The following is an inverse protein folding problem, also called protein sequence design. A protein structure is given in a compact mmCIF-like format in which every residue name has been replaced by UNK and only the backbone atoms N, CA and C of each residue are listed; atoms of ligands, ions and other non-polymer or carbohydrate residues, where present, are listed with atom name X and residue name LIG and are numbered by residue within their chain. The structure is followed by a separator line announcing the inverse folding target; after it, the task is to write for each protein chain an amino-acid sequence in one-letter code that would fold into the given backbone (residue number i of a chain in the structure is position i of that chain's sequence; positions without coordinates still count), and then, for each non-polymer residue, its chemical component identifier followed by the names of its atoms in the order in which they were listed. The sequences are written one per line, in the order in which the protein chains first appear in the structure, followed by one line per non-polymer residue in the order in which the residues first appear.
data_IF_155858147968
#
_entry.id   IF_155858147968
#
_cell.length_a   1.000
_cell.length_b   1.000
_cell.length_c   1.000
_cell.angle_alpha   90.00
_cell.angle_beta   90.00
_cell.angle_gamma   90.00
#
_symmetry.space_group_name_H-M   'P 1'
#
loop_
_entity.id
_entity.type
_entity.pdbx_description
1 polymer ?
#
# COMPACT_ATOMS: atom_id res chain seq x y z
N UNK A 1 -8.29 21.33 0.03
CA UNK A 1 -7.18 21.80 -0.97
C UNK A 1 -7.19 23.15 -0.48
N UNK A 2 -5.79 23.77 -0.64
CA UNK A 2 -5.30 25.10 -0.37
C UNK A 2 -5.71 26.52 -1.32
N UNK A 3 -6.64 27.07 -0.77
CA UNK A 3 -7.60 28.10 -0.98
C UNK A 3 -6.60 29.24 -2.13
N UNK A 4 -5.74 29.33 -1.07
CA UNK A 4 -4.59 30.43 -1.82
C UNK A 4 -4.37 29.50 -3.54
N UNK A 5 -3.83 28.27 -3.62
CA UNK A 5 -3.34 27.82 -5.09
C UNK A 5 -4.40 27.65 -5.70
N UNK A 6 -6.05 27.56 -5.27
CA UNK A 6 -6.68 27.65 -6.12
C UNK A 6 -6.85 29.24 -7.16
N UNK A 7 -6.80 30.10 -6.04
CA UNK A 7 -6.58 31.64 -6.52
C UNK A 7 -5.42 31.91 -7.94
N UNK A 8 -4.17 31.71 -7.35
CA UNK A 8 -3.24 31.33 -8.31
C UNK A 8 -3.23 31.04 -9.12
N UNK A 9 -3.77 30.02 -9.22
CA UNK A 9 -4.49 29.08 -10.80
C UNK A 9 -5.41 29.43 -11.62
N UNK A 10 -6.38 30.04 -10.86
CA UNK A 10 -7.40 31.34 -11.62
C UNK A 10 -6.36 32.80 -12.32
N UNK A 11 -5.50 33.07 -11.75
CA UNK A 11 -5.04 34.50 -11.72
C UNK A 11 -3.83 33.58 -13.24
N UNK A 12 -3.06 33.16 -12.93
CA UNK A 12 -2.36 32.26 -14.19
C UNK A 12 -2.94 32.06 -15.64
N UNK A 13 -4.25 31.17 -15.17
CA UNK A 13 -5.28 31.00 -16.73
C UNK A 13 -5.02 32.44 -16.53
N UNK A 14 -5.57 33.57 -16.26
CA UNK A 14 -6.39 35.12 -16.99
C UNK A 14 -4.96 35.32 -17.74
N UNK A 15 -3.71 35.50 -17.48
CA UNK A 15 -2.36 35.56 -17.21
C UNK A 15 -2.22 35.00 -18.65
N UNK A 16 -1.86 33.79 -18.74
CA UNK A 16 -1.64 33.23 -19.82
C UNK A 16 -2.88 33.28 -21.27
N UNK A 17 -3.63 33.50 -21.10
CA UNK A 17 -5.02 33.99 -21.79
C UNK A 17 -4.30 35.33 -22.56
N UNK A 18 -4.47 36.31 -21.72
CA UNK A 18 -3.99 37.35 -22.36
C UNK A 18 -2.37 37.62 -22.89
N UNK A 19 -0.99 36.87 -22.58
CA UNK A 19 -0.49 36.66 -23.04
C UNK A 19 -0.73 35.90 -24.77
N UNK A 20 -1.28 34.84 -24.71
CA UNK A 20 -1.65 34.15 -25.90
C UNK A 20 -2.14 34.92 -26.47
N UNK A 21 -3.16 35.70 -26.15
CA UNK A 21 -4.10 36.42 -27.36
C UNK A 21 -2.28 38.27 -27.71
N UNK A 22 -2.13 38.32 -26.88
CA UNK A 22 -0.87 39.61 -27.21
C UNK A 22 0.18 39.38 -28.05
N UNK A 23 0.49 38.19 -28.41
CA UNK A 23 1.67 37.18 -29.05
C UNK A 23 0.72 36.10 -30.29
N UNK A 24 -0.58 36.72 -30.42
CA UNK A 24 -1.31 36.27 -31.44
C UNK A 24 -1.26 34.65 -31.56
N UNK A 25 -1.38 34.04 -30.59
CA UNK A 25 -1.21 32.62 -30.21
C UNK A 25 -0.44 31.64 -31.06
N UNK A 26 0.71 32.67 -31.03
CA UNK A 26 2.35 31.89 -31.57
C UNK A 26 2.65 31.11 -30.01
N UNK A 27 2.15 30.47 -29.55
CA UNK A 27 2.91 30.38 -27.98
C UNK A 27 2.66 28.63 -27.79
N UNK A 28 3.44 27.76 -27.26
CA UNK A 28 3.57 26.67 -26.91
C UNK A 28 2.31 26.07 -26.41
N UNK A 29 1.39 24.88 -26.59
CA UNK A 29 -0.11 24.50 -26.17
C UNK A 29 0.20 24.00 -24.87
N UNK A 30 -1.01 24.37 -23.94
CA UNK A 30 -0.49 24.10 -22.67
C UNK A 30 -0.13 22.59 -22.69
N UNK A 31 0.22 21.81 -21.12
CA UNK A 31 0.78 20.29 -21.01
C UNK A 31 -0.31 19.92 -20.84
N UNK A 32 -0.65 18.91 -21.64
CA UNK A 32 -1.85 17.51 -21.54
C UNK A 32 -1.50 17.09 -20.06
N UNK A 33 -2.09 17.58 -19.16
CA UNK A 33 -2.25 17.19 -17.70
C UNK A 33 -3.99 16.15 -18.19
N UNK A 34 -3.42 15.08 -16.42
CA UNK A 34 -4.91 14.09 -16.41
C UNK A 34 -6.08 14.32 -16.41
N UNK A 35 -7.25 14.70 -17.18
CA UNK A 35 -8.26 15.15 -16.25
C UNK A 35 -9.06 14.02 -16.55
N UNK A 36 -10.13 13.72 -14.99
CA UNK A 36 -10.45 12.50 -14.92
C UNK A 36 -12.31 13.05 -15.25
N UNK A 37 -12.51 12.66 -16.33
CA UNK A 37 -14.29 13.46 -16.96
C UNK A 37 -15.24 12.40 -16.16
N UNK A 38 -15.93 12.24 -16.17
CA UNK A 38 -17.16 11.50 -15.36
C UNK A 38 -18.25 11.53 -16.63
N UNK A 39 -18.29 10.09 -17.23
CA UNK A 39 -19.46 10.17 -18.06
C UNK A 39 -20.43 9.19 -17.37
N UNK A 40 -22.27 10.17 -17.64
CA UNK A 40 -23.24 9.24 -17.30
C UNK A 40 -24.16 8.31 -18.72
N UNK A 41 -24.52 7.30 -17.85
CA UNK A 41 -24.79 6.58 -18.90
C UNK A 41 -26.39 6.80 -19.52
N UNK A 42 -26.04 7.57 -20.58
CA UNK A 42 -27.26 8.20 -21.48
C UNK A 42 -26.95 8.22 -22.88
N UNK A 43 -28.01 8.18 -23.87
CA UNK A 43 -28.43 7.86 -25.44
C UNK A 43 -27.33 9.22 -25.81
N UNK A 44 -26.12 8.80 -26.95
CA UNK A 44 -25.49 9.42 -27.90
C UNK A 44 -26.41 10.84 -28.44
N UNK A 45 -27.06 10.59 -29.07
CA UNK A 45 -28.05 11.24 -29.79
C UNK A 45 -28.46 12.31 -28.73
N UNK A 46 -28.72 12.29 -27.29
CA UNK A 46 -28.69 13.03 -26.11
C UNK A 46 -27.99 13.70 -26.10
N UNK A 47 -26.57 13.35 -26.17
CA UNK A 47 -25.83 14.50 -25.66
C UNK A 47 -25.28 15.20 -27.22
N UNK A 48 -25.73 15.01 -28.29
CA UNK A 48 -25.44 16.11 -29.74
C UNK A 48 -26.29 16.98 -29.61
N UNK A 49 -27.49 16.21 -29.62
CA UNK A 49 -28.85 17.35 -29.74
C UNK A 49 -29.49 17.24 -28.75
N UNK A 50 -30.30 19.12 -28.26
CA UNK A 50 -31.45 19.21 -27.28
C UNK A 50 -32.54 19.35 -28.18
N UNK A 51 -33.42 18.15 -27.78
CA UNK A 51 -34.96 17.86 -28.06
C UNK A 51 -35.69 16.66 -27.42
N UNK A 52 -36.76 17.25 -27.41
CA UNK A 52 -37.42 15.86 -26.57
C UNK A 52 -37.60 14.51 -27.68
N UNK A 53 -37.24 14.98 -28.76
CA UNK A 53 -37.22 13.60 -29.78
C UNK A 53 -35.89 12.97 -29.73
N UNK A 54 -35.18 13.57 -29.28
CA UNK A 54 -34.09 13.25 -29.74
C UNK A 54 -33.66 11.99 -28.66
N UNK A 55 -34.26 10.58 -29.16
CA UNK A 55 -33.60 9.10 -28.95
C UNK A 55 -33.60 8.54 -29.64
N UNK A 56 -32.28 7.55 -29.32
CA UNK A 56 -31.57 7.08 -30.36
C UNK A 56 -31.73 5.77 -29.24
N UNK A 57 -31.48 4.63 -30.14
CA UNK A 57 -30.90 3.16 -29.29
C UNK A 57 -29.48 2.93 -28.80
N UNK A 58 -28.49 3.79 -29.44
CA UNK A 58 -27.26 3.86 -29.44
C UNK A 58 -26.92 4.65 -27.90
N UNK A 59 -25.89 4.09 -27.23
CA UNK A 59 -25.65 4.45 -25.66
C UNK A 59 -24.52 5.19 -25.77
N UNK A 60 -23.97 5.99 -24.79
CA UNK A 60 -22.22 6.68 -24.69
C UNK A 60 -21.46 5.53 -24.65
N UNK A 61 -22.16 4.63 -23.73
CA UNK A 61 -21.09 3.68 -22.46
C UNK A 61 -20.85 2.66 -23.48
N UNK A 62 -19.52 2.08 -23.27
CA UNK A 62 -19.18 0.91 -23.74
C UNK A 62 -19.97 -0.58 -22.94
N UNK A 63 -20.26 -1.58 -23.35
CA UNK A 63 -20.93 -2.64 -22.55
C UNK A 63 -20.39 -3.09 -21.79
N UNK A 64 -18.72 -2.75 -21.97
CA UNK A 64 -18.06 -3.14 -20.58
C UNK A 64 -17.65 -2.27 -19.64
N UNK A 65 -17.86 -1.20 -19.98
CA UNK A 65 -18.20 0.02 -18.73
C UNK A 65 -18.98 0.28 -17.66
N UNK A 66 -20.46 -0.81 -18.50
CA UNK A 66 -21.43 -1.11 -17.86
C UNK A 66 -21.42 -2.42 -17.06
N UNK A 67 -21.01 -3.35 -17.66
CA UNK A 67 -20.50 -4.63 -17.70
C UNK A 67 -19.03 -4.90 -17.44
N UNK A 68 -18.10 -5.23 -16.38
CA UNK A 68 -17.05 -6.18 -16.74
C UNK A 68 -16.86 -6.90 -17.25
N UNK A 69 -15.97 -7.32 -18.25
CA UNK A 69 -16.00 -8.98 -18.90
C UNK A 69 -15.54 -9.55 -17.88
N UNK A 70 -16.13 -10.76 -17.62
CA UNK A 70 -14.80 -11.61 -16.81
C UNK A 70 -14.84 -12.53 -18.22
N UNK A 71 -13.16 -12.93 -18.07
CA UNK A 71 -12.59 -13.43 -18.92
C UNK A 71 -12.58 -15.36 -18.23
N UNK A 72 -13.94 -15.85 -19.28
CA UNK A 72 -13.56 -17.72 -19.14
C UNK A 72 -14.97 -17.92 -18.34
N UNK A 73 -15.01 -19.05 -18.43
CA UNK A 73 -16.75 -19.56 -17.88
C UNK A 73 -16.42 -19.39 -16.14
N UNK A 74 -17.33 -18.43 -15.93
CA UNK A 74 -18.01 -18.61 -14.60
C UNK A 74 -17.58 -20.23 -13.67
N UNK A 75 -16.80 -20.18 -12.57
CA UNK A 75 -16.56 -21.85 -12.15
C UNK A 75 -17.12 -21.83 -10.57
N UNK A 76 -18.04 -22.53 -10.35
CA UNK A 76 -17.81 -22.21 -8.05
C UNK A 76 -16.65 -23.33 -7.53
N UNK A 77 -16.34 -23.39 -6.79
CA UNK A 77 -15.06 -23.82 -5.59
C UNK A 77 -14.86 -25.19 -6.37
N UNK A 78 -16.49 -25.70 -6.16
CA UNK A 78 -16.46 -27.42 -6.41
C UNK A 78 -16.21 -28.04 -7.66
N UNK A 79 -16.77 -26.98 -8.89
CA UNK A 79 -16.31 -27.24 -10.13
C UNK A 79 -14.78 -27.51 -10.63
N UNK A 80 -14.19 -26.95 -10.02
CA UNK A 80 -12.52 -26.66 -10.28
C UNK A 80 -12.19 -27.86 -10.27
N UNK A 81 -11.48 -28.19 -11.13
CA UNK A 81 -10.63 -29.23 -11.42
C UNK A 81 -9.32 -28.96 -10.85
N UNK A 82 -8.39 -30.25 -9.84
CA UNK A 82 -7.48 -29.72 -9.70
C UNK A 82 -6.16 -28.72 -10.71
N UNK A 83 -6.12 -29.27 -11.72
CA UNK A 83 -5.14 -28.50 -12.85
C UNK A 83 -5.63 -26.94 -12.75
N UNK A 84 -6.55 -26.62 -12.55
CA UNK A 84 -7.75 -25.36 -12.31
C UNK A 84 -7.25 -24.32 -11.22
N UNK A 85 -7.36 -25.29 -10.14
CA UNK A 85 -6.76 -24.55 -8.82
C UNK A 85 -5.11 -24.42 -8.84
N UNK A 86 -4.26 -25.30 -9.06
CA UNK A 86 -3.14 -25.25 -9.29
C UNK A 86 -2.92 -23.86 -10.42
N UNK A 87 -3.79 -24.01 -11.35
CA UNK A 87 -3.43 -22.43 -12.33
C UNK A 87 -3.93 -21.25 -11.56
N UNK A 88 -4.58 -21.18 -10.63
CA UNK A 88 -5.34 -20.03 -10.23
C UNK A 88 -4.11 -19.46 -9.15
N UNK A 89 -3.58 -20.85 -7.98
CA UNK A 89 -2.61 -20.36 -7.24
C UNK A 89 -1.44 -19.87 -8.09
N UNK A 90 -0.70 -20.50 -9.11
CA UNK A 90 0.14 -19.65 -9.81
C UNK A 90 -0.18 -18.61 -10.54
N UNK A 91 -1.23 -18.14 -10.95
CA UNK A 91 -1.43 -16.50 -11.06
C UNK A 91 -1.60 -15.70 -9.87
N UNK A 92 -2.54 -15.95 -8.52
CA UNK A 92 -2.45 -15.64 -7.48
C UNK A 92 -0.66 -14.92 -7.15
N UNK A 93 0.17 -15.92 -6.95
CA UNK A 93 1.50 -15.85 -6.86
C UNK A 93 2.13 -14.93 -7.57
N UNK A 94 1.87 -14.82 -8.33
CA UNK A 94 2.35 -13.77 -10.03
C UNK A 94 2.01 -12.26 -9.82
N UNK A 95 0.70 -12.50 -9.78
CA UNK A 95 0.26 -11.27 -9.42
C UNK A 95 0.55 -10.22 -8.11
N UNK A 96 1.22 -11.25 -6.47
CA UNK A 96 1.69 -11.17 -5.49
C UNK A 96 2.94 -10.44 -5.55
N UNK A 97 3.89 -10.86 -6.56
CA UNK A 97 5.41 -11.49 -6.50
C UNK A 97 4.93 -9.59 -7.19
N UNK A 98 4.28 -9.18 -8.52
CA UNK A 98 4.20 -8.34 -9.17
C UNK A 98 3.62 -7.15 -8.39
N UNK A 99 2.44 -7.07 -7.53
CA UNK A 99 2.41 -5.91 -6.46
C UNK A 99 3.56 -5.29 -5.60
N UNK A 100 4.16 -6.30 -5.26
CA UNK A 100 5.18 -6.46 -3.81
C UNK A 100 6.62 -5.21 -4.98
N UNK A 101 6.60 -5.86 -6.01
CA UNK A 101 7.94 -5.18 -6.74
C UNK A 101 7.37 -4.13 -6.93
N UNK A 102 6.27 -3.28 -7.41
CA UNK A 102 5.71 -2.00 -7.69
C UNK A 102 5.59 -1.62 -6.47
N UNK A 103 5.18 -1.29 -4.89
CA UNK A 103 5.26 -1.30 -3.68
C UNK A 103 6.51 -0.68 -3.47
N UNK A 104 7.93 -1.75 -3.40
CA UNK A 104 9.39 -1.67 -3.39
C UNK A 104 9.73 -0.31 -4.37
N UNK A 105 9.47 -0.14 -5.50
CA UNK A 105 9.46 0.66 -6.97
C UNK A 105 9.12 2.05 -6.29
N UNK A 106 7.87 2.07 -5.96
CA UNK A 106 7.52 3.42 -4.79
C UNK A 106 8.13 3.72 -3.91
N UNK A 107 8.18 2.89 -3.07
CA UNK A 107 9.08 3.53 -1.94
C UNK A 107 10.55 3.77 -2.28
N UNK A 108 11.46 3.26 -3.29
CA UNK A 108 12.29 3.29 -3.31
C UNK A 108 12.55 4.79 -4.43
N UNK A 109 11.58 5.15 -5.11
CA UNK A 109 11.19 6.67 -5.43
C UNK A 109 10.76 7.34 -4.25
N UNK A 110 9.93 7.57 -3.44
CA UNK A 110 9.67 7.91 -2.21
C UNK A 110 11.06 8.41 -1.10
N UNK A 111 11.42 7.28 -1.33
CA UNK A 111 12.77 7.38 -0.37
C UNK A 111 14.06 8.38 -1.18
N UNK A 112 14.14 7.95 -2.37
CA UNK A 112 14.74 8.96 -3.20
C UNK A 112 14.82 10.31 -3.13
N UNK A 113 13.55 10.46 -2.95
CA UNK A 113 12.81 12.07 -3.34
C UNK A 113 12.71 12.81 -1.75
N UNK A 114 12.74 11.88 -0.95
CA UNK A 114 13.07 12.80 0.41
C UNK A 114 14.44 12.79 0.77
N UNK A 115 15.56 11.58 0.63
CA UNK A 115 16.92 11.99 0.55
C UNK A 115 17.36 13.47 -0.19
N UNK A 116 16.09 13.41 -1.28
CA UNK A 116 16.99 15.07 -2.00
C UNK A 116 16.62 15.83 -1.14
N UNK A 117 15.87 15.82 -0.78
CA UNK A 117 15.19 16.90 -0.09
C UNK A 117 15.85 17.35 1.59
N UNK A 118 16.31 15.93 2.12
CA UNK A 118 17.00 16.55 3.78
C UNK A 118 18.48 16.09 3.35
N UNK A 119 19.20 17.01 3.54
CA UNK A 119 21.04 16.38 3.70
C UNK A 119 20.91 15.49 4.55
N UNK A 120 21.84 14.67 3.90
CA UNK A 120 22.51 13.72 4.68
C UNK A 120 22.64 13.53 6.18
N UNK A 121 22.27 13.20 7.01
CA UNK A 121 22.27 12.91 8.14
C UNK A 121 22.34 11.10 8.14
N UNK A 122 23.21 10.45 7.92
CA UNK A 122 23.26 9.01 8.08
C UNK A 122 24.09 9.07 9.34
N UNK A 123 23.44 7.84 10.46
CA UNK A 123 23.29 6.54 10.10
C UNK A 123 22.50 6.16 11.17
N UNK A 124 21.91 5.10 11.17
CA UNK A 124 21.23 3.67 11.86
C UNK A 124 21.14 3.77 13.17
N UNK A 125 19.72 3.63 13.53
CA UNK A 125 19.33 3.05 14.72
C UNK A 125 19.16 1.33 14.78
N UNK A 126 20.43 0.92 14.96
CA UNK A 126 20.84 -0.15 15.79
C UNK A 126 21.31 0.18 17.01
N UNK A 127 21.06 -0.46 17.88
CA UNK A 127 21.50 -0.48 19.67
C UNK A 127 23.41 -0.60 19.25
N UNK A 128 24.55 0.49 19.10
CA UNK A 128 25.76 -0.07 19.03
C UNK A 128 26.15 -0.17 20.33
N UNK A 129 25.94 -1.08 20.94
CA UNK A 129 26.38 -1.72 22.47
C UNK A 129 26.46 -3.31 22.28
N UNK A 130 27.45 -3.25 20.28
CA UNK A 130 27.97 -4.78 20.43
C UNK A 130 29.05 -4.54 19.01
N UNK A 131 29.60 -3.64 19.24
CA UNK A 131 30.25 -3.15 17.70
C UNK A 131 31.83 -4.13 17.87
N UNK A 132 31.44 -5.27 17.36
CA UNK A 132 32.12 -6.52 16.22
C UNK A 132 31.64 -7.92 16.39
N UNK A 133 30.70 -7.93 16.38
CA UNK A 133 30.31 -9.11 15.92
C UNK A 133 29.61 -9.28 14.29
N UNK A 134 30.50 -9.65 13.81
CA UNK A 134 30.74 -10.30 12.20
C UNK A 134 29.51 -11.06 11.98
N UNK A 135 27.97 -10.49 11.20
CA UNK A 135 26.61 -11.23 11.16
C UNK A 135 27.09 -12.46 10.27
N UNK A 136 27.66 -13.63 10.67
CA UNK A 136 27.69 -15.09 10.22
C UNK A 136 26.33 -16.06 10.73
N UNK A 137 26.20 -16.55 9.76
CA UNK A 137 24.84 -17.94 10.25
C UNK A 137 25.68 -18.41 11.81
N UNK A 138 26.87 -18.83 11.91
CA UNK A 138 27.55 -19.76 13.23
C UNK A 138 27.46 -18.62 14.07
N UNK A 139 27.56 -17.01 14.35
CA UNK A 139 27.66 -16.16 15.01
C UNK A 139 25.72 -15.92 15.62
N UNK A 140 24.82 -15.84 14.98
CA UNK A 140 23.36 -16.38 14.91
C UNK A 140 23.13 -17.34 15.78
N UNK A 141 23.64 -18.78 15.50
CA UNK A 141 23.29 -19.93 16.21
C UNK A 141 24.04 -20.46 17.31
N UNK A 142 24.72 -19.47 17.59
CA UNK A 142 25.69 -19.47 18.77
C UNK A 142 24.94 -18.92 20.10
N UNK A 143 24.32 -17.50 19.38
CA UNK A 143 23.51 -16.71 20.03
C UNK A 143 21.90 -17.48 20.44
N UNK A 144 21.72 -17.92 19.46
CA UNK A 144 20.63 -18.93 20.10
C UNK A 144 20.78 -20.21 20.93
N UNK A 145 21.73 -20.61 21.22
CA UNK A 145 22.27 -21.54 22.33
C UNK A 145 22.52 -20.88 23.48
N UNK A 146 22.86 -19.51 23.57
CA UNK A 146 23.18 -18.98 24.68
C UNK A 146 21.65 -18.34 25.67
N UNK A 147 21.03 -17.70 24.11
CA UNK A 147 19.68 -17.59 25.06
C UNK A 147 18.57 -18.90 25.93
N UNK A 148 19.03 -19.61 24.83
CA UNK A 148 18.13 -21.14 25.58
C UNK A 148 19.13 -22.08 26.95
N UNK A 149 20.00 -21.37 27.39
CA UNK A 149 20.85 -21.95 28.53
C UNK A 149 20.50 -20.94 28.97
N UNK A 150 20.54 -19.57 29.14
CA UNK A 150 20.56 -18.44 30.14
C UNK A 150 18.50 -19.00 30.62
N UNK A 151 17.53 -19.15 30.01
CA UNK A 151 16.56 -19.29 30.09
C UNK A 151 16.16 -20.43 31.57
N UNK A 152 17.09 -21.86 30.94
CA UNK A 152 17.27 -22.80 31.43
C UNK A 152 17.81 -22.39 32.99
N UNK A 153 18.99 -21.74 32.82
CA UNK A 153 19.73 -20.86 33.85
C UNK A 153 18.80 -20.40 35.68
N UNK A 154 17.89 -19.47 34.56
CA UNK A 154 17.04 -18.41 35.52
C UNK A 154 15.66 -19.39 35.57
N UNK A 155 15.25 -20.51 35.09
CA UNK A 155 14.36 -21.41 35.80
C UNK A 155 15.02 -21.75 37.19
N UNK A 156 16.07 -22.50 37.07
CA UNK A 156 17.08 -23.37 38.34
C UNK A 156 16.93 -22.20 39.38
N UNK A 157 17.59 -21.06 39.24
CA UNK A 157 17.35 -19.96 40.42
C UNK A 157 16.21 -19.50 41.25
N UNK A 158 15.46 -19.66 40.16
CA UNK A 158 13.66 -19.50 40.70
C UNK A 158 12.87 -20.59 41.59
N UNK A 159 13.68 -21.82 41.34
CA UNK A 159 13.56 -23.07 41.92
C UNK A 159 14.01 -23.44 43.69
N UNK A 160 14.74 -22.39 43.78
CA UNK A 160 16.13 -22.64 44.78
C UNK A 160 15.68 -20.96 45.86
N UNK A 161 15.13 -20.56 45.73
CA UNK A 161 14.60 -19.43 46.54
C UNK A 161 12.99 -19.33 47.23
N UNK A 162 12.51 -20.60 47.41
CA UNK A 162 10.87 -21.07 47.97
C UNK A 162 11.14 -21.31 49.17
N UNK A 163 12.31 -22.24 49.58
CA UNK A 163 12.57 -22.98 50.94
C UNK A 163 12.69 -22.40 52.05
N UNK A 164 11.99 -20.92 52.52
CA UNK A 164 12.50 -20.20 53.30
C UNK A 164 11.65 -19.59 54.13
N UNK A 165 10.49 -20.13 54.28
CA UNK A 165 9.48 -19.36 55.94
C UNK A 165 8.29 -20.81 55.74
N UNK A 166 8.49 -21.70 56.39
CA UNK A 166 7.14 -22.33 57.35
C UNK A 166 6.30 -21.77 58.08
N UNK A 167 5.55 -21.13 58.23
CA UNK A 167 4.65 -20.40 59.55
C UNK A 167 4.18 -21.55 60.27
N UNK A 168 4.32 -21.72 61.48
CA UNK A 168 3.53 -22.03 62.72
C UNK A 168 2.10 -22.32 62.75
N UNK A 169 1.41 -23.34 63.07
CA UNK A 169 0.04 -24.49 62.64
C UNK A 169 -0.54 -23.70 64.51
N UNK A 170 -1.34 -22.86 64.29
CA UNK A 170 -1.78 -22.71 65.53
C UNK A 170 -3.55 -22.93 64.93
N UNK A 171 -4.05 -24.14 65.73
CA UNK A 171 -4.99 -24.92 66.06
C UNK A 171 -6.48 -23.85 66.85
N UNK A 172 -7.59 -23.87 66.23
CA UNK A 172 -8.93 -23.44 66.93
C UNK A 172 -10.08 -24.16 66.18
N UNK A 173 -10.20 -24.76 66.93
CA UNK A 173 -12.23 -25.41 66.64
C UNK A 173 -13.45 -24.73 67.48
N UNK A 174 -14.86 -24.81 66.61
CA UNK A 174 -15.41 -25.03 67.92
C UNK A 174 -16.77 -25.43 66.37
N UNK A 175 -17.40 -26.30 67.38
CA UNK A 175 -18.72 -26.68 66.59
C UNK A 175 -19.86 -26.18 66.42
#
# INVERSE_FOLDING_TARGET
MNEKHEEIKKLLSSLFQKLNALSHYRYIPSEVHSEVRILNNMPSLQKEEVGPLASTDAVLLAPEEIHKHVSGAFKGDDEKTKTDRSRSHRKKKKWQHIKQFKQQQIELATTKNEMLAKKPKLISQYDSKSANVKLTSASFFQHLQTKTTEKVKGKKYRTMGMDAAKKKLSTNYKL
#
